data_IF_257319733597
#
_entry.id   IF_257319733597
#
_cell.length_a   1.000
_cell.length_b   1.000
_cell.length_c   1.000
_cell.angle_alpha   90.00
_cell.angle_beta   90.00
_cell.angle_gamma   90.00
#
_symmetry.space_group_name_H-M   'P 1'
#
loop_
_entity.id
_entity.type
_entity.pdbx_description
1 polymer ?
#
# COMPACT_ATOMS: atom_id res chain seq x y z
N UNK A 1 1.84 -19.52 -19.54
CA UNK A 1 1.50 -19.35 -18.37
C UNK A 1 1.80 -17.73 -17.59
N UNK A 2 0.96 -16.97 -18.19
CA UNK A 2 1.52 -15.68 -18.12
C UNK A 2 0.14 -15.48 -16.98
N UNK A 3 -0.77 -15.67 -17.04
CA UNK A 3 -2.27 -15.66 -15.64
C UNK A 3 -1.34 -15.09 -14.55
N UNK A 4 -0.42 -15.16 -14.11
CA UNK A 4 -0.45 -14.40 -12.90
C UNK A 4 0.94 -13.28 -12.19
N UNK A 5 1.32 -12.98 -13.69
CA UNK A 5 2.00 -12.24 -13.54
C UNK A 5 1.14 -11.14 -13.62
N UNK A 6 -0.28 -10.74 -14.06
CA UNK A 6 -1.06 -9.88 -14.38
C UNK A 6 -1.88 -10.11 -13.14
N UNK A 7 -2.01 -10.60 -12.30
CA UNK A 7 -2.27 -10.70 -10.88
C UNK A 7 -1.52 -9.67 -10.25
N UNK A 8 -0.53 -10.19 -10.01
CA UNK A 8 0.75 -9.56 -9.05
C UNK A 8 0.71 -7.98 -9.55
N UNK A 9 0.92 -7.39 -10.52
CA UNK A 9 0.69 -6.11 -11.10
C UNK A 9 -0.39 -5.41 -10.64
N UNK A 10 -1.18 -6.16 -10.40
CA UNK A 10 -3.06 -5.63 -10.46
C UNK A 10 -3.40 -5.28 -8.61
N UNK A 11 -2.54 -5.52 -7.55
CA UNK A 11 -2.27 -5.79 -6.17
C UNK A 11 -1.56 -3.94 -6.28
N UNK A 12 -0.17 -4.12 -6.90
CA UNK A 12 0.87 -3.09 -6.87
C UNK A 12 0.03 -1.45 -6.71
N UNK A 13 -0.93 -1.80 -7.84
CA UNK A 13 -2.03 -0.25 -7.95
C UNK A 13 -3.05 0.39 -7.69
N UNK A 14 -3.25 -1.03 -6.34
CA UNK A 14 -4.48 0.17 -5.60
C UNK A 14 -4.37 0.94 -4.95
N UNK A 15 -4.50 2.30 -5.22
CA UNK A 15 -4.60 3.53 -5.41
C UNK A 15 -5.86 3.46 -3.71
N UNK A 16 -5.30 3.60 -2.30
CA UNK A 16 -6.23 3.76 -1.66
C UNK A 16 -6.34 5.34 -1.25
N UNK A 17 -7.48 5.46 -1.00
CA UNK A 17 -7.74 7.15 -0.59
C UNK A 17 -7.87 7.38 0.47
N UNK A 18 -7.69 8.97 0.94
CA UNK A 18 -7.97 8.96 2.18
C UNK A 18 -9.35 8.98 3.25
N UNK A 19 -10.12 8.65 2.27
CA UNK A 19 -11.26 7.91 3.05
C UNK A 19 -11.29 6.70 3.64
N UNK A 20 -11.08 5.76 2.62
CA UNK A 20 -10.56 4.77 2.77
C UNK A 20 -9.51 4.20 4.08
N UNK A 21 -8.21 5.50 4.03
CA UNK A 21 -7.41 5.57 5.06
C UNK A 21 -8.02 5.68 6.18
N UNK A 22 -8.62 6.74 6.23
CA UNK A 22 -9.51 7.07 7.51
C UNK A 22 -10.48 6.10 8.15
N UNK A 23 -11.28 5.09 7.52
CA UNK A 23 -12.09 4.24 8.11
C UNK A 23 -10.86 2.94 8.77
N UNK A 24 -9.80 2.72 7.80
CA UNK A 24 -8.83 1.91 9.00
C UNK A 24 -8.41 2.14 9.65
N UNK A 25 -7.42 3.38 9.83
CA UNK A 25 -6.81 4.05 11.18
C UNK A 25 -7.98 4.36 12.13
N UNK A 26 -8.45 4.92 12.23
CA UNK A 26 -9.87 5.88 12.73
C UNK A 26 -9.80 7.22 12.95
N UNK A 27 -8.39 7.43 11.72
CA UNK A 27 -8.20 9.36 11.96
C UNK A 27 -9.12 10.04 11.41
N UNK A 28 -10.29 11.18 12.13
CA UNK A 28 -10.78 11.72 11.54
C UNK A 28 -10.41 12.89 11.20
N UNK A 29 -8.95 13.67 10.57
CA UNK A 29 -8.85 14.46 10.38
C UNK A 29 -7.35 14.00 9.32
N UNK A 30 -7.38 14.97 7.93
CA UNK A 30 -6.21 14.65 7.42
C UNK A 30 -4.68 15.39 7.69
N UNK A 31 -5.01 15.83 8.33
CA UNK A 31 -3.79 15.95 9.44
C UNK A 31 -2.98 15.51 10.55
N UNK A 32 -4.00 14.56 10.97
CA UNK A 32 -3.70 13.20 12.19
C UNK A 32 -3.64 12.27 10.84
N UNK A 33 -3.64 12.07 9.83
CA UNK A 33 -3.73 10.89 8.86
C UNK A 33 -2.06 11.22 8.17
N UNK A 34 -1.58 12.64 7.83
CA UNK A 34 -0.61 12.74 7.38
C UNK A 34 0.51 12.78 8.39
N UNK A 35 0.23 12.57 9.46
CA UNK A 35 1.42 12.48 10.45
C UNK A 35 1.18 10.97 11.21
N UNK A 36 0.24 10.16 11.02
CA UNK A 36 0.78 8.69 11.18
C UNK A 36 1.32 8.20 10.25
N UNK A 37 1.04 8.65 8.68
CA UNK A 37 1.48 8.25 7.52
C UNK A 37 3.38 8.82 7.41
N UNK A 38 3.64 9.75 7.71
CA UNK A 38 5.18 10.21 8.03
C UNK A 38 5.19 9.40 9.63
N UNK A 39 4.70 9.13 10.14
CA UNK A 39 5.81 8.78 11.43
C UNK A 39 5.53 6.94 11.04
N UNK A 40 5.24 6.48 10.55
CA UNK A 40 5.23 5.07 10.08
C UNK A 40 5.81 4.80 8.49
N UNK A 41 6.56 5.66 8.19
CA UNK A 41 7.13 6.07 6.81
C UNK A 41 6.73 5.41 5.36
N UNK A 42 5.33 5.83 5.53
CA UNK A 42 4.67 5.55 4.47
C UNK A 42 4.45 5.88 3.10
N UNK A 43 4.89 5.91 2.08
CA UNK A 43 5.08 6.59 1.13
C UNK A 43 3.54 7.06 0.34
N UNK A 44 3.22 8.22 0.35
CA UNK A 44 1.85 8.77 -0.35
C UNK A 44 1.83 10.11 -1.00
N UNK A 45 0.58 10.89 -1.70
CA UNK A 45 0.56 11.90 -2.69
C UNK A 45 -0.36 12.78 -2.63
N UNK A 46 -0.39 13.89 -2.33
CA UNK A 46 -1.30 14.98 -2.54
C UNK A 46 -1.96 15.13 -3.78
N UNK A 47 -3.54 14.68 -3.94
CA UNK A 47 -4.35 15.31 -5.16
C UNK A 47 -5.00 16.42 -4.61
N UNK A 48 -5.85 16.83 -5.53
CA UNK A 48 -6.60 17.87 -5.66
C UNK A 48 -7.33 18.49 -4.40
N UNK A 49 -7.39 18.87 -4.19
CA UNK A 49 -8.07 19.81 -2.76
C UNK A 49 -7.72 19.04 -1.31
N UNK A 50 -6.23 18.92 -1.19
CA UNK A 50 -5.63 17.82 -0.17
C UNK A 50 -5.71 16.94 -0.06
N UNK A 51 -6.81 16.11 -0.45
CA UNK A 51 -6.49 14.64 -0.92
C UNK A 51 -5.24 13.79 -0.66
N UNK A 52 -4.80 13.12 0.73
CA UNK A 52 -4.33 12.03 0.66
C UNK A 52 -4.29 10.76 -0.37
N UNK A 53 -3.43 10.39 -0.98
CA UNK A 53 -3.61 8.83 -1.45
C UNK A 53 -2.31 8.20 -1.24
N UNK A 54 -2.52 6.86 -1.02
CA UNK A 54 -0.83 5.80 -1.16
C UNK A 54 -1.49 4.59 -1.84
N UNK A 55 -0.59 3.54 -2.00
CA UNK A 55 -0.55 2.63 -2.44
C UNK A 55 -0.24 1.28 -1.51
N UNK A 56 -1.31 0.36 -1.81
CA UNK A 56 -1.50 -0.64 -0.54
C UNK A 56 -0.39 -1.58 -0.83
N UNK A 57 0.86 -1.24 -1.66
CA UNK A 57 2.34 -1.41 -1.34
C UNK A 57 3.06 -0.30 -0.82
N UNK A 58 2.64 0.69 -0.85
CA UNK A 58 3.87 1.41 0.28
C UNK A 58 3.35 1.32 1.83
N UNK A 59 2.51 1.07 2.11
CA UNK A 59 1.33 0.46 3.21
C UNK A 59 2.31 -0.96 3.95
N UNK A 60 2.59 -1.91 3.02
CA UNK A 60 2.99 -3.09 3.17
C UNK A 60 4.58 -3.22 3.54
N UNK A 61 5.21 -2.16 2.71
CA UNK A 61 6.48 -2.23 2.71
C UNK A 61 6.83 -1.47 4.07
N UNK A 62 6.19 -0.31 4.49
CA UNK A 62 6.05 0.22 5.65
C UNK A 62 6.27 -0.68 7.35
N UNK A 63 5.17 -1.86 7.17
CA UNK A 63 5.16 -2.60 7.49
C UNK A 63 5.84 -3.67 7.82
N UNK A 64 6.71 -3.36 6.66
CA UNK A 64 7.99 -4.41 6.90
C UNK A 64 7.27 -6.01 5.74
N UNK A 65 6.45 -5.50 5.38
CA UNK A 65 6.08 -6.85 4.65
C UNK A 65 6.88 -6.75 3.40
N UNK A 66 8.32 -7.79 3.18
CA UNK A 66 8.40 -7.34 2.06
C UNK A 66 7.54 -9.02 1.15
N UNK A 67 7.01 -8.51 -0.19
CA UNK A 67 6.45 -9.30 -0.81
C UNK A 67 7.27 -10.64 -0.89
N UNK A 68 7.67 -11.73 -0.84
CA UNK A 68 7.97 -13.09 -0.46
C UNK A 68 8.18 -13.07 -1.92
N UNK A 69 9.19 -12.47 -2.50
CA UNK A 69 9.56 -13.17 -3.32
C UNK A 69 9.30 -14.86 -4.14
N UNK A 70 8.01 -15.42 -4.06
CA UNK A 70 8.21 -16.77 -4.22
C UNK A 70 8.75 -17.21 -6.05
N UNK A 71 9.77 -16.84 -5.39
CA UNK A 71 11.21 -17.74 -6.60
C UNK A 71 11.56 -18.83 -6.20
N UNK A 72 11.22 -19.13 -4.87
CA UNK A 72 11.17 -20.61 -4.26
C UNK A 72 10.89 -21.79 -5.00
N UNK A 73 11.60 -21.63 -6.35
CA UNK A 73 11.84 -23.24 -7.16
C UNK A 73 11.57 -24.26 -5.94
N UNK A 74 10.68 -25.05 -5.67
CA UNK A 74 9.75 -26.06 -5.04
C UNK A 74 10.27 -27.17 -6.30
N UNK A 75 11.82 -27.48 -6.57
CA UNK A 75 12.06 -28.97 -7.01
C UNK A 75 11.56 -29.69 -5.72
N UNK A 76 10.58 -30.78 -6.75
CA UNK A 76 10.20 -31.47 -6.08
C UNK A 76 10.90 -32.96 -6.60
N UNK A 77 11.90 -33.36 -5.74
CA UNK A 77 12.47 -34.97 -5.88
C UNK A 77 11.43 -35.69 -5.79
#
# INVERSE_FOLDING_TARGET
MQIYKNLNLKLMQILVSNQELKAVTGCTSNAKLEKLLRAQKVKFLYGNNGQIFTTLEAIHQAMGIQEIDKSANIEFE
#
